data_IF_049936175269
#
_entry.id   IF_049936175269
#
_cell.length_a   1.000
_cell.length_b   1.000
_cell.length_c   1.000
_cell.angle_alpha   90.00
_cell.angle_beta   90.00
_cell.angle_gamma   90.00
#
_symmetry.space_group_name_H-M   'P 1'
#
loop_
_entity.id
_entity.type
_entity.pdbx_description
1 polymer ?
#
# COMPACT_ATOMS: atom_id res chain seq x y z
N UNK A 1 -53.50 -30.41 39.97
CA UNK A 1 -53.34 -30.00 38.85
C UNK A 1 -53.16 -28.56 38.00
N UNK A 2 -52.18 -28.34 37.64
CA UNK A 2 -51.43 -27.14 36.77
C UNK A 2 -50.59 -27.48 36.23
N UNK A 3 -50.83 -27.92 34.79
CA UNK A 3 -49.45 -28.52 34.04
C UNK A 3 -48.75 -27.17 33.49
N UNK A 4 -47.66 -27.69 33.74
CA UNK A 4 -46.55 -26.21 33.40
C UNK A 4 -45.75 -26.89 32.21
N UNK A 5 -46.50 -26.28 30.84
CA UNK A 5 -45.39 -26.75 29.45
C UNK A 5 -44.54 -25.48 30.21
N UNK A 6 -43.01 -26.18 29.52
CA UNK A 6 -42.35 -25.85 29.84
C UNK A 6 -41.76 -25.47 27.94
N UNK A 7 -41.68 -24.09 27.84
CA UNK A 7 -41.06 -24.26 26.24
C UNK A 7 -39.94 -23.62 26.37
N UNK A 8 -38.95 -24.68 25.93
CA UNK A 8 -37.67 -24.83 25.18
C UNK A 8 -37.54 -23.54 23.97
N UNK A 9 -36.84 -22.52 24.27
CA UNK A 9 -36.65 -21.75 22.98
C UNK A 9 -35.23 -22.14 23.01
N UNK A 10 -35.10 -22.76 21.68
CA UNK A 10 -33.60 -23.25 20.95
C UNK A 10 -33.04 -22.34 20.22
N UNK A 11 -32.29 -21.21 20.99
CA UNK A 11 -31.35 -20.30 19.92
C UNK A 11 -30.82 -20.72 19.58
N UNK A 12 -30.98 -20.80 18.10
CA UNK A 12 -29.79 -21.22 16.89
C UNK A 12 -28.65 -20.20 16.86
N UNK A 13 -27.41 -19.98 17.70
CA UNK A 13 -26.63 -19.53 17.28
C UNK A 13 -26.08 -19.33 15.40
N UNK A 14 -26.62 -18.61 15.14
CA UNK A 14 -26.08 -18.29 13.69
C UNK A 14 -24.45 -18.14 14.03
N UNK A 15 -23.71 -18.44 13.82
CA UNK A 15 -22.10 -18.24 13.69
C UNK A 15 -21.96 -18.17 12.31
N UNK A 16 -21.92 -16.21 12.08
CA UNK A 16 -21.71 -15.95 10.80
C UNK A 16 -20.27 -16.50 10.86
N UNK A 17 -19.74 -17.26 9.68
CA UNK A 17 -18.38 -17.22 9.07
C UNK A 17 -17.78 -16.43 8.77
N UNK A 18 -17.08 -15.56 9.41
CA UNK A 18 -16.15 -14.54 8.50
C UNK A 18 -15.37 -15.07 7.42
N UNK A 19 -15.99 -16.00 6.70
CA UNK A 19 -15.30 -16.04 5.16
C UNK A 19 -14.91 -14.64 4.74
N UNK A 20 -13.24 -14.34 4.61
CA UNK A 20 -13.38 -13.26 4.00
C UNK A 20 -14.05 -13.38 2.38
N UNK A 21 -14.21 -12.62 2.07
CA UNK A 21 -14.89 -11.87 0.54
C UNK A 21 -13.83 -12.29 -0.43
N UNK A 22 -13.80 -12.34 -1.58
CA UNK A 22 -12.83 -12.56 -2.81
C UNK A 22 -12.40 -11.35 -3.17
N UNK A 23 -12.79 -10.16 -2.67
CA UNK A 23 -12.57 -8.65 -2.78
C UNK A 23 -11.59 -8.33 -1.75
N UNK A 24 -11.57 -9.01 -0.37
CA UNK A 24 -10.85 -9.05 1.04
C UNK A 24 -9.75 -9.43 0.65
N UNK A 25 -10.10 -10.56 -0.04
CA UNK A 25 -8.67 -11.63 -0.54
C UNK A 25 -8.10 -10.77 -1.33
N UNK A 26 -8.57 -10.30 -2.55
CA UNK A 26 -7.11 -9.67 -3.19
C UNK A 26 -6.71 -8.17 -2.92
N UNK A 27 -7.65 -7.52 -1.74
CA UNK A 27 -7.19 -6.36 -1.05
C UNK A 27 -6.01 -6.78 -0.34
N UNK A 28 -6.15 -8.45 0.47
CA UNK A 28 -5.18 -8.36 1.43
C UNK A 28 -3.61 -8.32 0.43
N UNK A 29 -4.00 -9.53 -0.80
CA UNK A 29 -2.77 -10.27 -1.48
C UNK A 29 -1.82 -9.09 -1.79
N UNK A 30 -2.73 -8.08 -2.49
CA UNK A 30 -1.88 -6.51 -3.08
C UNK A 30 -1.19 -6.31 -1.66
N UNK A 31 -1.62 -5.87 -0.76
CA UNK A 31 -1.24 -5.36 0.42
C UNK A 31 0.36 -6.07 0.60
N UNK A 32 0.29 -7.11 0.81
CA UNK A 32 1.58 -8.52 1.10
C UNK A 32 2.54 -7.58 -0.39
N UNK A 33 1.67 -7.79 -1.43
CA UNK A 33 2.86 -7.44 -2.34
C UNK A 33 3.28 -6.24 -2.40
N UNK A 34 2.43 -5.10 -1.82
CA UNK A 34 3.22 -3.65 -1.59
C UNK A 34 4.01 -3.58 -0.39
N UNK A 35 4.24 -4.51 0.56
CA UNK A 35 5.10 -4.47 1.65
C UNK A 35 6.05 -5.10 1.12
N UNK A 36 6.62 -5.99 -0.01
CA UNK A 36 7.26 -6.58 -0.86
C UNK A 36 7.92 -5.74 -1.79
N UNK A 37 7.21 -4.75 -2.22
CA UNK A 37 7.93 -3.65 -3.18
C UNK A 37 8.46 -2.76 -2.26
N UNK A 38 8.14 -2.13 -0.93
CA UNK A 38 8.57 -1.35 -0.15
C UNK A 38 9.75 -2.57 0.51
N UNK A 39 10.15 -3.37 0.75
CA UNK A 39 11.10 -4.59 1.04
C UNK A 39 11.97 -4.20 0.36
N UNK A 40 12.33 -4.57 -1.25
CA UNK A 40 13.38 -4.22 -2.23
C UNK A 40 13.73 -2.84 -2.55
N UNK A 41 12.62 -1.94 -1.90
CA UNK A 41 13.44 -0.58 -1.89
C UNK A 41 13.91 -0.20 -0.80
N UNK A 42 13.57 -0.60 0.76
CA UNK A 42 14.21 -0.27 1.53
C UNK A 42 15.63 -0.80 2.13
N UNK A 43 16.25 0.41 2.86
CA UNK A 43 17.76 -0.45 3.00
C UNK A 43 18.92 0.36 2.06
N UNK A 44 18.17 1.43 0.87
CA UNK A 44 19.47 1.86 -0.17
C UNK A 44 20.08 3.80 0.76
N UNK A 45 20.01 3.47 2.05
CA UNK A 45 20.45 4.68 2.81
C UNK A 45 21.38 4.36 3.32
N UNK A 46 22.06 3.34 3.92
CA UNK A 46 23.24 3.40 4.94
C UNK A 46 24.05 3.67 3.94
N UNK A 47 24.47 3.89 2.68
CA UNK A 47 25.69 4.25 2.13
C UNK A 47 25.64 5.64 1.94
N UNK A 48 24.53 6.62 2.06
CA UNK A 48 24.35 7.76 1.70
C UNK A 48 24.37 8.61 3.49
N UNK A 49 24.08 7.86 4.43
CA UNK A 49 24.56 8.26 5.58
C UNK A 49 25.36 9.57 5.96
N UNK A 50 26.78 9.24 5.28
CA UNK A 50 27.80 9.63 5.26
C UNK A 50 27.53 11.51 5.00
N UNK A 51 26.05 11.61 4.23
CA UNK A 51 26.18 12.95 3.89
C UNK A 51 25.32 13.74 4.68
N UNK A 52 24.66 13.02 5.55
CA UNK A 52 23.52 13.97 6.76
C UNK A 52 24.24 15.23 7.06
N UNK A 53 25.38 15.00 7.71
CA UNK A 53 26.09 16.75 8.25
C UNK A 53 27.18 17.55 7.12
N UNK A 54 26.92 16.70 5.87
CA UNK A 54 27.81 17.82 4.99
C UNK A 54 27.06 18.78 5.28
N UNK A 55 27.91 19.99 4.58
CA UNK A 55 27.93 21.56 4.78
C UNK A 55 27.26 22.18 3.41
N UNK A 56 27.86 21.22 2.46
CA UNK A 56 27.00 21.46 0.74
C UNK A 56 25.74 21.00 0.66
N UNK A 57 24.60 21.62 0.35
CA UNK A 57 23.78 21.56 0.02
C UNK A 57 23.30 20.56 -1.32
N UNK A 58 24.23 20.65 -1.71
CA UNK A 58 23.59 19.17 -2.96
C UNK A 58 23.71 17.96 -2.56
N UNK A 59 24.68 17.51 -1.52
CA UNK A 59 25.09 16.34 -0.40
C UNK A 59 24.11 16.56 0.46
N UNK A 60 23.61 17.40 1.27
CA UNK A 60 22.57 17.04 1.93
C UNK A 60 21.00 16.93 1.33
N UNK A 61 20.55 17.29 -0.11
CA UNK A 61 19.30 16.99 -0.76
C UNK A 61 19.88 15.35 -1.21
N UNK A 62 20.79 15.09 -1.62
CA UNK A 62 21.15 13.82 -1.80
C UNK A 62 20.70 12.97 -1.23
N UNK A 63 21.08 13.14 0.81
CA UNK A 63 20.93 12.43 1.51
C UNK A 63 19.64 12.44 1.64
N UNK A 64 18.92 13.41 1.75
CA UNK A 64 17.18 13.45 1.90
C UNK A 64 16.10 12.39 0.86
N UNK A 65 16.56 12.85 -0.52
CA UNK A 65 16.45 11.64 -1.51
C UNK A 65 16.29 10.70 -1.68
N UNK A 66 17.35 10.09 -1.04
CA UNK A 66 18.02 8.58 -0.75
C UNK A 66 17.15 8.19 0.71
N UNK A 67 17.43 8.73 1.26
CA UNK A 67 16.58 8.15 2.77
C UNK A 67 15.68 8.61 2.99
N UNK A 68 14.84 9.27 2.38
CA UNK A 68 13.32 9.67 2.92
C UNK A 68 12.74 9.40 2.03
N UNK A 69 13.22 8.42 0.55
CA UNK A 69 12.18 7.78 -0.31
C UNK A 69 11.45 6.85 -0.77
N UNK A 70 11.88 5.33 0.81
CA UNK A 70 11.40 4.29 0.77
C UNK A 70 11.15 4.15 2.20
N UNK A 71 9.57 4.18 2.39
CA UNK A 71 8.92 2.97 3.57
C UNK A 71 9.90 2.03 3.96
N UNK A 72 9.73 2.02 5.44
CA UNK A 72 10.32 1.23 6.37
C UNK A 72 9.19 0.22 6.20
N UNK A 73 9.32 -1.55 5.24
CA UNK A 73 8.07 -2.28 5.14
C UNK A 73 7.27 -2.81 6.90
N UNK A 74 8.27 -2.57 7.70
CA UNK A 74 7.62 -3.44 9.26
C UNK A 74 6.93 -1.79 9.55
N UNK A 75 6.30 -1.99 9.97
CA UNK A 75 5.27 -0.99 10.80
C UNK A 75 4.44 -0.21 9.65
N UNK A 76 4.80 -0.33 8.28
CA UNK A 76 3.56 0.14 7.09
C UNK A 76 2.43 0.32 7.27
N UNK A 77 1.47 0.99 7.02
CA UNK A 77 -0.22 1.54 7.62
C UNK A 77 -0.74 1.57 5.97
N UNK A 78 -1.94 0.85 6.09
CA UNK A 78 -2.59 1.03 5.08
C UNK A 78 -3.90 2.58 4.98
N UNK A 79 -4.32 2.53 4.09
CA UNK A 79 -5.27 3.93 3.69
C UNK A 79 -5.92 3.82 2.19
N UNK A 80 -7.19 4.40 2.52
CA UNK A 80 -7.81 4.70 1.43
C UNK A 80 -7.90 3.02 -0.05
N UNK A 81 -7.49 2.54 0.65
CA UNK A 81 -7.50 1.06 -0.11
C UNK A 81 -9.06 0.51 -0.55
N UNK A 82 -9.16 0.77 -2.12
CA UNK A 82 -9.94 0.73 -2.86
C UNK A 82 -10.02 -0.02 -3.72
N UNK A 83 -10.90 -1.61 -4.00
CA UNK A 83 -10.60 -2.62 -5.43
C UNK A 83 -11.53 -1.49 -6.60
N UNK A 84 -11.23 -1.99 -7.83
CA UNK A 84 -11.82 -0.84 -9.04
C UNK A 84 -11.67 -2.24 -10.22
N UNK A 85 -12.68 -2.65 -10.40
CA UNK A 85 -13.38 -4.00 -11.09
C UNK A 85 -13.56 -3.16 -12.98
N UNK A 86 -12.53 -3.60 -13.50
CA UNK A 86 -12.91 -3.24 -14.77
C UNK A 86 -13.19 -4.20 -15.95
N UNK A 87 -13.48 -4.47 -17.21
CA UNK A 87 -14.16 -5.61 -17.68
C UNK A 87 -12.81 -6.70 -17.74
N UNK A 88 -12.10 -6.74 -18.17
CA UNK A 88 -10.94 -7.93 -18.05
C UNK A 88 -9.67 -7.78 -17.05
N UNK A 89 -9.90 -6.84 -16.06
CA UNK A 89 -8.62 -6.87 -15.07
C UNK A 89 -9.38 -6.15 -13.90
N UNK A 90 -8.51 -6.48 -12.68
CA UNK A 90 -8.88 -5.36 -11.54
C UNK A 90 -7.63 -4.60 -10.81
N UNK A 91 -8.29 -3.51 -10.10
CA UNK A 91 -6.64 -2.91 -9.77
C UNK A 91 -7.04 -2.55 -8.30
N UNK A 92 -6.23 -2.50 -7.54
CA UNK A 92 -6.53 -1.83 -5.92
C UNK A 92 -5.25 -0.71 -5.83
N UNK A 93 -6.31 0.17 -5.78
CA UNK A 93 -5.33 1.45 -5.44
C UNK A 93 -5.63 2.11 -3.95
N UNK A 94 -5.03 3.06 -3.43
CA UNK A 94 -4.49 3.01 -1.75
C UNK A 94 -3.57 4.09 -1.98
N UNK A 95 -3.03 4.23 -0.24
CA UNK A 95 -1.82 4.86 0.32
C UNK A 95 -1.34 4.00 0.91
N UNK A 96 -0.18 3.78 1.14
CA UNK A 96 1.09 2.61 2.09
C UNK A 96 1.36 3.94 3.30
N UNK A 97 1.62 4.29 3.93
CA UNK A 97 1.81 5.23 5.34
C UNK A 97 3.18 4.54 6.17
N UNK A 98 4.55 4.75 6.43
CA UNK A 98 5.19 4.69 7.01
C UNK A 98 6.42 5.60 7.65
N UNK A 99 7.37 5.10 8.45
CA UNK A 99 8.53 5.68 8.27
C UNK A 99 9.84 5.51 7.39
N UNK A 100 10.39 6.42 6.82
CA UNK A 100 11.57 5.84 6.80
C UNK A 100 12.34 6.29 7.60
N UNK A 101 13.92 6.82 7.11
CA UNK A 101 15.17 7.03 7.68
C UNK A 101 15.38 8.45 8.04
N UNK A 102 14.33 9.25 7.61
CA UNK A 102 14.24 10.61 8.02
C UNK A 102 13.07 11.01 8.02
N UNK A 103 11.40 10.98 7.84
CA UNK A 103 10.51 11.01 8.12
C UNK A 103 9.44 10.04 8.19
N UNK A 104 8.41 10.53 8.72
CA UNK A 104 7.26 9.66 7.94
C UNK A 104 6.19 10.38 6.59
N UNK A 105 6.43 9.31 5.73
CA UNK A 105 5.45 9.53 4.48
C UNK A 105 4.49 8.83 4.04
N UNK A 106 3.45 8.97 3.10
CA UNK A 106 2.81 8.38 2.21
C UNK A 106 2.90 7.99 1.07
N UNK A 107 2.83 6.78 0.57
CA UNK A 107 2.89 6.45 -0.73
C UNK A 107 1.84 6.03 -1.53
N UNK A 108 1.18 6.95 -2.58
CA UNK A 108 -0.15 6.14 -3.27
C UNK A 108 1.14 5.14 -4.00
N UNK A 109 -0.48 4.02 -4.26
CA UNK A 109 -0.19 2.83 -5.28
C UNK A 109 -0.93 2.97 -5.64
N UNK A 110 -0.64 1.89 -7.18
CA UNK A 110 -1.88 1.77 -8.19
C UNK A 110 -1.53 -0.16 -8.32
N UNK A 111 -1.78 -0.94 -8.24
CA UNK A 111 -2.10 -2.50 -8.77
C UNK A 111 -2.72 -3.03 -9.10
N UNK A 112 -2.37 -3.70 -10.51
CA UNK A 112 -3.40 -4.48 -11.33
C UNK A 112 -3.00 -5.77 -10.74
N UNK A 113 -4.11 -6.52 -10.05
CA UNK A 113 -4.21 -7.38 -9.77
C UNK A 113 -3.99 -8.72 -10.73
N UNK A 114 -4.14 -8.80 -11.96
CA UNK A 114 -3.71 -9.69 -13.27
C UNK A 114 -2.79 -9.92 -13.77
N UNK A 115 -2.14 -8.90 -12.98
CA UNK A 115 -0.38 -8.27 -14.08
C UNK A 115 0.11 -8.19 -13.02
N UNK A 116 1.42 -9.07 -13.25
CA UNK A 116 2.28 -8.96 -12.04
C UNK A 116 3.32 -7.51 -12.46
N UNK A 117 3.66 -7.60 -13.43
CA UNK A 117 4.80 -6.34 -13.98
C UNK A 117 3.60 -4.93 -14.06
N UNK A 118 2.65 -5.05 -13.90
CA UNK A 118 1.94 -3.49 -13.63
C UNK A 118 1.83 -2.95 -12.19
N UNK A 119 2.85 -2.42 -11.50
CA UNK A 119 2.75 -2.12 -10.32
C UNK A 119 3.41 -1.06 -10.05
N UNK A 120 2.97 0.27 -9.64
CA UNK A 120 3.38 1.14 -9.26
C UNK A 120 3.19 1.76 -7.75
N UNK A 121 4.37 2.69 -7.13
CA UNK A 121 4.61 2.74 -6.25
C UNK A 121 4.81 4.71 -6.27
N UNK A 122 4.30 5.50 -6.15
CA UNK A 122 4.88 6.77 -5.90
C UNK A 122 5.50 7.41 -4.48
N UNK A 123 6.54 7.75 -4.27
CA UNK A 123 7.00 8.30 -2.94
C UNK A 123 6.83 9.95 -3.56
N UNK A 124 7.06 10.82 -2.18
CA UNK A 124 7.56 12.19 -2.52
C UNK A 124 8.57 12.50 -3.70
N UNK A 125 9.39 11.79 -3.60
CA UNK A 125 10.55 11.88 -4.40
C UNK A 125 10.90 11.28 -6.03
N UNK A 126 9.71 10.59 -6.68
CA UNK A 126 9.22 9.98 -7.56
C UNK A 126 9.26 10.79 -8.92
N UNK A 127 9.63 12.22 -8.58
CA UNK A 127 9.34 13.39 -9.46
C UNK A 127 11.16 13.08 -10.64
N UNK A 128 11.96 12.93 -9.99
CA UNK A 128 12.77 12.41 -10.81
C UNK A 128 13.20 11.81 -12.17
N UNK A 129 13.39 12.30 -13.17
CA UNK A 129 13.64 11.38 -14.64
C UNK A 129 13.89 10.40 -14.10
N UNK A 130 13.06 9.28 -13.99
CA UNK A 130 13.14 7.64 -14.31
C UNK A 130 12.04 7.49 -15.39
N UNK A 131 12.37 7.05 -16.02
CA UNK A 131 11.25 6.75 -17.20
C UNK A 131 11.13 4.92 -17.13
N UNK A 132 10.40 4.34 -16.65
CA UNK A 132 9.02 4.52 -17.27
C UNK A 132 8.16 5.16 -16.01
N UNK A 133 8.53 5.40 -14.97
CA UNK A 133 7.40 5.40 -13.36
C UNK A 133 8.26 7.02 -13.31
N UNK A 134 7.74 8.29 -14.01
CA UNK A 134 7.63 9.28 -14.07
C UNK A 134 6.53 9.72 -13.30
N UNK A 135 6.17 11.20 -12.46
CA UNK A 135 4.96 11.13 -11.80
C UNK A 135 3.66 11.16 -12.95
N UNK A 136 4.08 11.30 -14.33
CA UNK A 136 3.41 12.24 -14.98
C UNK A 136 1.92 10.27 -15.52
N UNK A 137 3.16 9.37 -16.12
CA UNK A 137 2.71 7.63 -16.22
C UNK A 137 1.94 7.49 -14.37
N UNK A 138 2.70 7.58 -13.28
CA UNK A 138 1.86 7.43 -12.09
C UNK A 138 0.43 7.74 -12.22
N UNK A 139 0.39 9.36 -12.16
CA UNK A 139 -1.14 10.22 -12.26
C UNK A 139 -1.81 9.75 -13.64
N UNK A 140 -1.39 9.26 -14.87
CA UNK A 140 -2.20 8.81 -15.86
C UNK A 140 -3.21 7.35 -15.32
N UNK A 141 -2.41 6.57 -14.82
CA UNK A 141 -2.93 5.04 -14.54
C UNK A 141 -3.72 5.34 -13.32
N UNK A 142 -3.24 6.28 -12.09
CA UNK A 142 -4.02 6.38 -11.28
C UNK A 142 -5.55 7.75 -11.59
N UNK A 143 -5.20 8.59 -12.27
CA UNK A 143 -6.83 9.08 -12.92
C UNK A 143 -7.60 8.26 -13.58
N UNK A 144 -6.60 7.08 -14.36
CA UNK A 144 -7.74 6.17 -15.28
C UNK A 144 -8.26 5.01 -14.42
N UNK A 145 -7.55 4.46 -13.71
CA UNK A 145 -7.92 3.17 -13.41
C UNK A 145 -8.75 3.43 -11.57
N UNK A 146 -8.27 4.60 -11.31
CA UNK A 146 -8.25 4.30 -9.89
C UNK A 146 -9.90 5.67 -8.96
N UNK A 147 -10.75 5.70 -10.39
CA UNK A 147 -12.18 6.27 -9.73
C UNK A 147 -12.80 5.26 -10.61
N UNK A 148 -14.19 5.38 -9.68
CA UNK A 148 -15.25 5.22 -9.97
C UNK A 148 -16.00 5.67 -11.03
#
# INVERSE_FOLDING_TARGET
>A
MRNLAGLLVLSALVIAGCGDTADEKIISDVKVRVIEMLRVNYGGCEPWKVLKGSSDAHSRNTYFSKCDSSINPSGAEFSEVKLYRHKNFSVVCGVVSGRTDVSRQGMRFVLFWDRDDWSYLRSRYSGGKQPPNDATSFWRYHNKYCKS
#
